data_IF_714655615730
#
_entry.id   IF_714655615730
#
_cell.length_a   1.000
_cell.length_b   1.000
_cell.length_c   1.000
_cell.angle_alpha   90.00
_cell.angle_beta   90.00
_cell.angle_gamma   90.00
#
_symmetry.space_group_name_H-M   'P 1'
#
loop_
_entity.id
_entity.type
_entity.pdbx_description
1 polymer ?
#
# COMPACT_ATOMS: atom_id res chain seq x y z
N UNK A 1 -30.91 -3.06 38.61
CA UNK A 1 -30.82 -3.59 37.89
C UNK A 1 -29.68 -3.27 37.08
N UNK A 2 -28.42 -3.02 37.60
CA UNK A 2 -27.30 -2.10 36.45
C UNK A 2 -26.09 -2.52 37.43
N UNK A 3 -25.44 -3.43 36.54
CA UNK A 3 -23.92 -3.70 36.89
C UNK A 3 -23.00 -3.87 36.07
N UNK A 4 -21.77 -3.06 36.62
CA UNK A 4 -20.89 -2.07 35.75
C UNK A 4 -19.86 -3.35 35.28
N UNK A 5 -19.59 -3.35 34.21
CA UNK A 5 -17.89 -3.75 33.78
C UNK A 5 -17.42 -2.24 33.65
N UNK A 6 -15.96 -2.66 34.46
CA UNK A 6 -14.67 -2.13 35.16
C UNK A 6 -13.88 -2.40 34.00
N UNK A 7 -13.45 -1.26 33.17
CA UNK A 7 -12.48 -1.90 32.16
C UNK A 7 -11.17 -1.86 33.26
N UNK A 8 -10.76 -3.04 33.25
CA UNK A 8 -9.31 -3.02 34.21
C UNK A 8 -8.21 -2.86 32.98
N UNK A 9 -7.58 -1.75 32.47
CA UNK A 9 -6.50 -1.28 31.70
C UNK A 9 -5.44 -2.69 32.61
N UNK A 10 -5.22 -3.59 31.55
CA UNK A 10 -4.08 -3.91 32.09
C UNK A 10 -2.65 -3.16 32.12
N UNK A 11 -2.00 -4.02 32.81
CA UNK A 11 -0.56 -2.80 32.94
C UNK A 11 0.34 -3.06 31.64
N UNK A 12 0.77 -2.29 30.99
CA UNK A 12 2.06 -2.77 30.21
C UNK A 12 3.17 -3.91 31.10
N UNK A 13 2.84 -5.14 30.13
CA UNK A 13 3.69 -6.12 30.36
C UNK A 13 5.17 -6.01 29.22
N UNK A 14 6.02 -5.16 30.19
CA UNK A 14 7.07 -5.09 29.94
C UNK A 14 7.85 -6.55 29.40
N UNK A 15 7.82 -6.97 28.00
CA UNK A 15 8.21 -8.33 27.63
C UNK A 15 9.78 -8.41 28.04
N UNK A 16 10.28 -8.82 29.34
CA UNK A 16 11.53 -9.09 29.88
C UNK A 16 11.79 -10.46 29.04
N UNK A 17 12.73 -10.62 28.14
CA UNK A 17 12.68 -11.60 27.26
C UNK A 17 14.18 -12.28 27.53
N UNK A 18 13.89 -12.83 28.18
CA UNK A 18 15.34 -13.77 28.96
C UNK A 18 16.36 -13.87 27.99
N UNK A 19 17.70 -13.53 28.25
CA UNK A 19 18.97 -13.49 27.33
C UNK A 19 19.22 -14.78 27.18
N UNK A 20 18.92 -15.27 25.46
CA UNK A 20 19.92 -16.28 25.17
C UNK A 20 20.56 -15.95 24.28
N UNK A 21 22.08 -16.46 24.21
CA UNK A 21 23.00 -15.71 24.01
C UNK A 21 23.52 -15.77 22.20
N UNK A 22 22.45 -15.95 21.39
CA UNK A 22 22.54 -15.79 20.39
C UNK A 22 22.09 -14.82 19.72
N UNK A 23 22.86 -13.71 18.75
CA UNK A 23 22.49 -12.90 17.98
C UNK A 23 22.32 -13.24 16.61
N UNK A 24 20.91 -12.79 15.86
CA UNK A 24 21.11 -13.00 14.26
C UNK A 24 22.14 -12.90 13.80
N UNK A 25 22.19 -13.44 12.40
CA UNK A 25 23.14 -13.28 11.11
C UNK A 25 23.03 -11.66 11.29
N UNK A 26 24.78 -11.17 11.66
CA UNK A 26 25.00 -9.55 10.90
C UNK A 26 25.71 -9.76 9.33
N UNK A 27 24.98 -8.16 9.20
CA UNK A 27 25.68 -7.88 8.11
C UNK A 27 26.13 -6.48 8.49
N UNK A 28 27.80 -5.85 7.67
CA UNK A 28 27.98 -4.76 8.11
C UNK A 28 27.74 -3.29 6.98
N UNK A 29 28.55 -2.24 7.77
CA UNK A 29 27.51 -1.30 6.20
C UNK A 29 28.71 -1.18 4.93
N UNK A 30 29.18 -2.08 5.06
CA UNK A 30 30.38 -2.28 3.32
C UNK A 30 29.34 -3.37 2.62
N UNK A 31 28.91 -4.43 3.67
CA UNK A 31 27.99 -5.21 2.96
C UNK A 31 26.59 -4.87 2.34
N UNK A 32 26.40 -4.31 3.04
CA UNK A 32 25.09 -3.96 2.59
C UNK A 32 24.74 -2.78 1.70
N UNK A 33 25.94 -2.00 1.82
CA UNK A 33 26.19 -1.31 0.45
C UNK A 33 26.46 -2.21 -0.68
N UNK A 34 27.56 -2.65 -0.61
CA UNK A 34 27.42 -3.52 -2.10
C UNK A 34 26.44 -4.24 -2.60
N UNK A 35 25.56 -4.81 -1.55
CA UNK A 35 24.32 -5.69 -1.84
C UNK A 35 23.25 -4.41 -2.70
N UNK A 36 23.00 -3.42 -1.82
CA UNK A 36 22.39 -2.07 -2.65
C UNK A 36 22.40 -2.07 -4.13
N UNK A 37 24.26 -2.48 -4.85
CA UNK A 37 24.81 -1.87 -5.55
C UNK A 37 24.29 -3.14 -6.67
N UNK A 38 24.25 -4.47 -6.31
CA UNK A 38 24.07 -5.55 -7.07
C UNK A 38 22.59 -6.18 -7.38
N UNK A 39 21.46 -5.71 -5.75
CA UNK A 39 20.26 -6.59 -5.74
C UNK A 39 19.16 -5.43 -6.02
N UNK A 40 18.35 -6.05 -6.44
CA UNK A 40 17.00 -4.57 -6.35
C UNK A 40 16.43 -5.22 -5.39
N UNK A 41 15.82 -3.45 -4.49
CA UNK A 41 14.92 -3.96 -3.73
C UNK A 41 13.65 -4.44 -3.93
N UNK A 42 13.14 -4.57 -2.59
CA UNK A 42 11.90 -4.99 -2.74
C UNK A 42 11.66 -6.73 -3.24
N UNK A 43 12.54 -6.80 -4.31
CA UNK A 43 12.72 -8.09 -5.17
C UNK A 43 13.62 -9.26 -5.08
N UNK A 44 14.83 -8.71 -4.69
CA UNK A 44 16.26 -9.55 -4.54
C UNK A 44 16.44 -9.26 -2.57
N UNK A 45 16.21 -8.19 -2.11
CA UNK A 45 15.90 -8.05 -1.04
C UNK A 45 15.54 -6.89 0.07
N UNK A 46 14.93 -7.05 1.09
CA UNK A 46 14.30 -5.95 1.91
C UNK A 46 14.80 -5.54 3.04
N UNK A 47 15.10 -3.97 3.01
CA UNK A 47 15.85 -3.46 4.05
C UNK A 47 14.44 -2.61 5.33
N UNK A 48 14.37 -2.81 6.51
CA UNK A 48 13.80 -2.84 7.25
C UNK A 48 13.95 -1.80 8.51
N UNK A 49 13.62 -0.77 8.61
CA UNK A 49 14.02 0.21 9.87
C UNK A 49 12.68 0.10 10.72
N UNK A 50 13.72 -0.57 12.00
CA UNK A 50 12.38 -0.53 12.87
C UNK A 50 12.50 0.45 14.26
N UNK A 51 13.32 1.47 14.10
CA UNK A 51 12.94 2.53 14.72
C UNK A 51 11.56 3.01 15.03
N UNK A 52 11.56 3.94 15.93
CA UNK A 52 10.40 4.58 16.16
C UNK A 52 10.43 6.11 14.96
N UNK A 53 9.39 6.61 14.82
CA UNK A 53 8.98 7.51 13.82
C UNK A 53 9.88 9.01 14.26
N UNK A 54 10.08 9.08 15.51
CA UNK A 54 10.85 10.02 16.07
C UNK A 54 12.26 10.43 15.81
N UNK A 55 12.83 9.19 15.90
CA UNK A 55 14.48 8.78 15.48
C UNK A 55 14.21 9.24 13.64
N UNK A 56 12.99 8.96 12.92
CA UNK A 56 13.63 8.99 11.63
C UNK A 56 13.31 10.19 11.36
N UNK A 57 12.01 11.13 11.71
CA UNK A 57 11.71 12.38 12.08
C UNK A 57 13.33 13.52 11.84
N UNK A 58 14.18 12.64 12.72
CA UNK A 58 15.50 13.55 13.12
C UNK A 58 16.37 13.31 12.23
N UNK A 59 16.64 12.02 12.45
CA UNK A 59 17.99 11.66 11.42
C UNK A 59 17.77 10.79 9.87
N UNK A 60 16.62 10.95 9.56
CA UNK A 60 16.33 10.18 8.09
C UNK A 60 16.62 8.81 7.92
N UNK A 61 16.37 7.85 7.08
CA UNK A 61 15.63 6.33 7.32
C UNK A 61 17.60 5.70 6.02
N UNK A 62 17.70 4.77 6.07
CA UNK A 62 18.55 4.01 5.07
C UNK A 62 17.62 4.61 3.57
N UNK A 63 18.29 4.73 2.47
CA UNK A 63 17.47 5.24 1.19
C UNK A 63 16.43 3.61 0.88
N UNK A 64 15.72 4.18 0.67
CA UNK A 64 14.64 2.95 0.48
C UNK A 64 14.25 1.72 1.68
N UNK A 65 14.41 2.03 2.80
CA UNK A 65 13.80 1.24 4.06
C UNK A 65 12.70 1.42 4.50
N UNK A 66 11.87 0.13 4.58
CA UNK A 66 10.42 0.31 5.07
C UNK A 66 10.39 0.38 6.15
N UNK A 67 9.62 1.50 6.77
CA UNK A 67 9.43 1.89 8.63
C UNK A 67 8.54 0.95 9.10
N UNK A 68 9.08 -0.37 9.76
CA UNK A 68 8.24 -1.17 10.76
C UNK A 68 8.59 -0.90 12.31
N UNK A 69 8.44 -0.26 12.91
CA UNK A 69 8.35 0.27 14.05
C UNK A 69 8.30 -1.41 15.14
N UNK A 70 9.76 -1.50 15.40
CA UNK A 70 9.43 -3.01 16.60
C UNK A 70 8.75 -2.31 17.67
N UNK A 71 8.47 -1.04 18.23
CA UNK A 71 7.50 -1.08 19.24
C UNK A 71 5.87 -0.72 18.79
N UNK A 72 5.70 -1.35 18.08
CA UNK A 72 4.38 -1.79 17.68
C UNK A 72 4.09 -3.46 18.18
N UNK A 73 2.78 -3.71 18.28
CA UNK A 73 2.62 -4.56 18.82
C UNK A 73 3.06 -5.85 18.64
N UNK A 74 3.05 -7.18 19.25
CA UNK A 74 3.95 -8.32 18.65
C UNK A 74 3.43 -8.54 17.25
N UNK A 75 1.79 -8.80 17.34
CA UNK A 75 1.47 -9.27 16.26
C UNK A 75 0.83 -8.60 15.56
N UNK A 76 1.00 -6.96 15.56
CA UNK A 76 1.10 -6.02 14.47
C UNK A 76 2.87 -5.73 13.70
N UNK A 77 3.44 -5.86 14.23
CA UNK A 77 5.13 -6.03 13.66
C UNK A 77 5.11 -7.77 12.86
N UNK A 78 4.38 -8.66 13.39
CA UNK A 78 4.40 -10.10 12.91
C UNK A 78 4.06 -9.74 11.44
N UNK A 79 2.17 -9.16 11.67
CA UNK A 79 1.52 -9.24 10.35
C UNK A 79 2.22 -8.31 9.12
N UNK A 80 2.55 -7.07 9.52
CA UNK A 80 3.38 -6.12 8.69
C UNK A 80 4.66 -6.74 8.24
N UNK A 81 4.98 -7.96 8.65
CA UNK A 81 6.06 -9.06 8.00
C UNK A 81 5.73 -10.00 6.94
N UNK A 82 4.56 -10.78 7.10
CA UNK A 82 3.78 -11.79 6.76
C UNK A 82 4.24 -11.72 5.17
N UNK A 83 3.45 -10.44 4.61
CA UNK A 83 3.73 -9.88 3.51
C UNK A 83 4.71 -10.10 2.58
N UNK A 84 5.81 -10.28 3.50
CA UNK A 84 7.12 -10.27 2.85
C UNK A 84 7.57 -11.97 2.09
N UNK A 85 7.96 -12.22 1.33
CA UNK A 85 8.43 -13.69 0.76
C UNK A 85 9.72 -13.77 1.78
N UNK A 86 9.07 -15.25 1.84
CA UNK A 86 10.13 -15.51 3.34
C UNK A 86 11.50 -16.27 2.84
N UNK A 87 12.03 -15.90 1.70
CA UNK A 87 12.64 -16.59 0.40
C UNK A 87 13.91 -15.68 0.34
N UNK A 88 13.10 -14.11 0.77
CA UNK A 88 13.68 -12.72 0.20
C UNK A 88 14.41 -12.60 1.45
N UNK A 89 15.76 -12.08 1.12
CA UNK A 89 16.24 -11.60 2.20
C UNK A 89 16.37 -10.57 3.28
N UNK A 90 16.01 -10.05 4.15
CA UNK A 90 15.33 -9.20 4.90
C UNK A 90 16.37 -8.50 6.22
N UNK A 91 16.93 -7.38 6.02
CA UNK A 91 17.82 -6.58 6.62
C UNK A 91 17.17 -5.14 7.75
N UNK A 92 16.87 -6.00 9.19
CA UNK A 92 16.64 -5.06 9.91
C UNK A 92 17.72 -3.93 10.50
N UNK A 93 17.24 -2.88 10.60
CA UNK A 93 18.46 -1.71 11.52
C UNK A 93 17.74 -1.03 12.35
N UNK A 94 17.99 -0.25 13.38
CA UNK A 94 17.59 0.38 14.06
C UNK A 94 18.85 1.68 14.57
N UNK A 95 18.71 2.05 15.32
CA UNK A 95 19.62 2.92 16.30
C UNK A 95 20.98 2.73 16.27
N UNK A 96 21.17 1.88 17.03
CA UNK A 96 22.71 1.11 17.37
C UNK A 96 22.76 -0.66 16.84
N UNK A 97 22.27 -0.99 16.68
CA UNK A 97 21.82 -2.70 16.55
C UNK A 97 21.05 -3.78 17.10
N UNK A 98 20.88 -3.10 18.16
CA UNK A 98 19.58 -4.24 19.60
C UNK A 98 18.43 -4.54 19.14
N UNK A 99 18.01 -3.65 18.99
CA UNK A 99 16.20 -3.80 18.58
C UNK A 99 16.57 -4.52 17.28
N UNK A 100 17.23 -4.13 16.22
CA UNK A 100 17.47 -5.28 14.71
C UNK A 100 17.69 -6.62 14.70
N UNK A 101 18.37 -6.69 15.86
CA UNK A 101 18.65 -8.09 16.39
C UNK A 101 17.49 -8.97 16.80
N UNK A 102 16.91 -8.01 17.80
CA UNK A 102 15.76 -8.64 18.39
C UNK A 102 14.68 -9.06 17.23
N UNK A 103 14.49 -8.23 15.91
CA UNK A 103 13.80 -8.08 14.88
C UNK A 103 14.12 -9.16 13.99
N UNK A 104 15.37 -9.12 13.99
CA UNK A 104 15.84 -10.88 13.07
C UNK A 104 15.63 -11.96 13.78
N UNK A 105 15.75 -12.06 15.29
CA UNK A 105 15.30 -13.20 15.09
C UNK A 105 13.98 -13.67 15.50
N UNK A 106 13.32 -12.38 15.75
CA UNK A 106 11.76 -12.66 15.34
C UNK A 106 11.09 -13.29 14.35
N UNK A 107 11.65 -12.68 12.74
CA UNK A 107 11.92 -13.03 11.44
C UNK A 107 12.00 -14.28 11.41
N UNK A 108 13.18 -15.22 11.82
CA UNK A 108 13.54 -16.08 12.16
C UNK A 108 12.88 -17.17 12.65
N UNK A 109 12.27 -16.65 13.57
CA UNK A 109 10.91 -18.00 14.42
C UNK A 109 9.63 -17.71 13.50
N UNK A 110 9.32 -16.78 12.25
CA UNK A 110 8.14 -16.51 11.48
C UNK A 110 8.70 -17.21 10.75
N UNK A 111 9.90 -18.06 10.43
CA UNK A 111 9.93 -19.00 9.35
C UNK A 111 10.95 -18.44 8.12
N UNK A 112 11.17 -16.91 8.30
CA UNK A 112 11.94 -16.04 7.10
C UNK A 112 13.32 -17.00 7.72
N UNK A 113 14.09 -17.35 6.46
CA UNK A 113 15.17 -17.97 5.62
C UNK A 113 16.66 -16.93 6.24
N UNK A 114 16.58 -15.79 6.07
CA UNK A 114 17.79 -15.05 5.37
C UNK A 114 17.47 -13.62 6.14
N UNK A 115 17.33 -13.56 7.60
CA UNK A 115 17.53 -12.25 8.36
C UNK A 115 18.89 -12.10 8.97
N UNK A 116 19.20 -10.64 8.71
CA UNK A 116 20.09 -9.98 8.94
C UNK A 116 19.95 -8.72 9.89
N UNK A 117 20.82 -8.56 11.10
CA UNK A 117 20.89 -7.37 11.94
C UNK A 117 21.82 -6.33 11.16
N UNK A 118 21.61 -5.09 10.68
CA UNK A 118 22.95 -4.26 10.50
C UNK A 118 23.96 -3.75 11.73
N UNK A 119 25.14 -4.53 11.65
CA UNK A 119 25.72 -3.76 12.49
C UNK A 119 25.92 -2.60 12.69
N UNK A 120 26.06 -2.43 14.07
CA UNK A 120 26.15 -0.65 14.33
C UNK A 120 24.79 0.33 14.20
N UNK A 121 23.65 -0.47 13.69
CA UNK A 121 22.45 0.34 13.35
C UNK A 121 22.80 1.74 12.16
N UNK A 122 22.21 2.57 11.95
CA UNK A 122 22.29 3.90 11.20
C UNK A 122 23.45 4.49 11.73
N UNK A 123 23.57 4.44 13.00
CA UNK A 123 24.79 5.00 14.00
C UNK A 123 26.47 4.60 12.67
N UNK A 124 26.23 3.38 12.38
CA UNK A 124 27.28 2.78 11.78
C UNK A 124 27.20 2.92 10.21
N UNK A 125 26.12 3.57 9.70
CA UNK A 125 26.02 3.38 8.10
C UNK A 125 26.80 4.46 7.24
N UNK A 126 27.11 4.33 6.56
CA UNK A 126 28.08 5.29 5.14
C UNK A 126 27.68 5.08 3.98
N UNK A 127 26.51 4.76 3.63
CA UNK A 127 25.74 4.43 2.65
C UNK A 127 24.87 5.74 2.63
N UNK A 128 23.74 5.71 1.07
CA UNK A 128 22.77 6.64 1.06
C UNK A 128 21.72 6.78 2.45
N UNK A 129 21.49 7.62 2.89
CA UNK A 129 20.65 7.91 3.62
C UNK A 129 19.53 9.08 3.07
N UNK A 130 18.18 8.45 2.94
CA UNK A 130 17.04 9.69 2.90
C UNK A 130 16.46 10.32 4.16
N UNK A 131 16.62 11.55 3.60
CA UNK A 131 16.40 12.83 4.49
C UNK A 131 14.78 11.87 4.65
N UNK A 132 14.36 12.68 6.00
CA UNK A 132 12.72 12.80 6.41
C UNK A 132 12.33 13.45 5.58
N UNK A 133 11.45 13.53 4.62
CA UNK A 133 10.24 14.24 3.95
C UNK A 133 9.11 13.85 5.10
N UNK A 134 7.82 14.91 5.39
CA UNK A 134 6.81 15.06 6.02
C UNK A 134 6.02 13.38 4.98
N UNK A 135 6.70 12.26 4.74
CA UNK A 135 5.88 11.35 3.98
C UNK A 135 6.93 10.17 4.67
N UNK A 136 6.44 9.63 5.46
CA UNK A 136 6.88 7.85 6.24
C UNK A 136 6.40 6.87 5.45
N UNK A 137 7.03 5.96 5.36
CA UNK A 137 6.19 4.41 4.17
C UNK A 137 5.08 4.30 4.54
N UNK A 138 4.14 4.04 4.06
CA UNK A 138 2.69 3.96 4.62
C UNK A 138 3.30 1.69 4.69
N UNK A 139 2.83 1.06 4.99
CA UNK A 139 2.22 -0.03 4.92
C UNK A 139 1.61 -0.76 3.96
N UNK A 140 1.67 -1.53 3.06
CA UNK A 140 1.40 -1.87 2.05
C UNK A 140 0.43 -3.34 1.94
N UNK A 141 -0.11 -3.80 2.26
CA UNK A 141 -0.63 -5.20 1.80
C UNK A 141 -1.40 -5.38 0.41
N UNK A 142 -0.94 -5.81 -0.20
CA UNK A 142 -1.19 -6.05 -2.01
C UNK A 142 -1.75 -7.86 -1.90
N UNK A 143 -3.32 -7.59 -2.70
CA UNK A 143 -3.98 -8.33 -2.58
C UNK A 143 -4.12 -8.81 -4.18
N UNK A 144 -3.24 -9.85 -4.56
CA UNK A 144 -3.85 -10.02 -6.45
C UNK A 144 -5.28 -10.80 -6.14
N UNK A 145 -6.27 -10.47 -6.82
CA UNK A 145 -7.22 -11.29 -7.46
C UNK A 145 -7.06 -11.78 -8.62
N UNK A 146 -6.95 -13.36 -9.05
CA UNK A 146 -6.50 -13.76 -10.04
C UNK A 146 -7.34 -14.29 -11.40
N UNK A 147 -8.87 -14.14 -11.07
CA UNK A 147 -10.04 -14.15 -12.21
C UNK A 147 -9.46 -12.66 -12.90
N UNK A 148 -9.30 -11.44 -12.39
CA UNK A 148 -9.30 -10.00 -13.07
C UNK A 148 -7.60 -9.91 -12.86
N UNK A 149 -7.07 -10.39 -12.39
CA UNK A 149 -5.65 -10.11 -12.15
C UNK A 149 -5.18 -8.46 -11.79
N UNK A 150 -6.27 -8.21 -11.19
CA UNK A 150 -6.28 -6.66 -10.27
C UNK A 150 -5.59 -7.33 -8.85
N UNK A 151 -5.12 -6.39 -9.22
CA UNK A 151 -3.98 -5.91 -7.27
C UNK A 151 -4.81 -4.66 -6.74
N UNK A 152 -5.27 -5.45 -5.60
CA UNK A 152 -6.23 -4.60 -4.44
C UNK A 152 -4.95 -4.26 -3.14
N UNK A 153 -5.32 -3.20 -2.72
CA UNK A 153 -3.93 -2.54 -1.97
C UNK A 153 -4.74 -2.11 -0.55
N UNK A 154 -4.39 -2.50 0.59
CA UNK A 154 -4.57 -2.01 1.79
C UNK A 154 -3.41 -1.10 2.51
N UNK A 155 -3.32 0.20 2.12
CA UNK A 155 -2.63 0.82 2.72
C UNK A 155 -2.99 1.58 4.04
N UNK A 156 -1.82 1.32 5.45
CA UNK A 156 -1.87 1.93 6.72
C UNK A 156 -0.34 2.33 7.08
N UNK A 157 -1.04 3.31 8.32
CA UNK A 157 -0.20 3.96 9.04
C UNK A 157 -0.29 3.11 10.38
N UNK A 158 0.65 2.22 10.63
CA UNK A 158 0.33 1.43 12.12
C UNK A 158 0.22 2.10 13.41
N UNK A 159 1.07 3.16 12.94
CA UNK A 159 0.85 4.24 14.13
C UNK A 159 -0.36 4.54 14.99
N UNK A 160 -1.25 4.91 14.00
CA UNK A 160 -2.51 5.11 13.66
C UNK A 160 -3.89 4.17 13.48
N UNK A 161 -3.19 3.46 13.50
CA UNK A 161 -4.17 2.24 12.36
C UNK A 161 -4.97 2.87 11.60
N UNK A 162 -4.64 3.89 11.00
CA UNK A 162 -5.52 4.60 10.27
C UNK A 162 -5.41 3.79 8.50
N UNK A 163 -6.55 3.71 7.89
CA UNK A 163 -5.68 3.09 6.41
C UNK A 163 -6.89 3.40 5.64
N UNK A 164 -6.57 3.01 4.14
CA UNK A 164 -7.45 3.09 2.95
C UNK A 164 -7.37 1.50 1.92
N UNK A 165 -8.36 2.01 1.79
CA UNK A 165 -8.67 0.80 0.42
C UNK A 165 -8.61 0.78 -1.04
N UNK A 166 -7.64 0.67 -1.91
CA UNK A 166 -7.33 1.14 -3.48
C UNK A 166 -8.13 -0.13 -4.14
N UNK A 167 -8.77 0.12 -5.14
CA UNK A 167 -9.14 -0.72 -6.20
C UNK A 167 -10.01 -1.92 -5.72
N UNK A 168 -11.15 -2.52 -4.69
CA UNK A 168 -11.24 -3.08 -4.31
C UNK A 168 -12.24 -4.14 -5.54
N UNK A 169 -12.12 -5.37 -5.28
CA UNK A 169 -12.80 -6.57 -6.18
C UNK A 169 -14.05 -6.74 -5.32
N UNK A 170 -14.89 -6.87 -6.85
CA UNK A 170 -16.46 -7.51 -5.95
C UNK A 170 -16.48 -8.85 -7.04
N UNK A 171 -16.63 -9.89 -6.56
CA UNK A 171 -16.25 -11.50 -7.43
C UNK A 171 -17.60 -11.06 -8.62
N UNK A 172 -17.49 -11.88 -9.74
CA UNK A 172 -18.34 -11.89 -10.81
C UNK A 172 -18.15 -12.85 -11.60
N UNK A 173 -19.19 -13.88 -11.46
CA UNK A 173 -19.46 -15.06 -12.68
C UNK A 173 -20.35 -14.75 -13.69
N UNK A 174 -19.50 -14.09 -14.76
CA UNK A 174 -20.50 -13.80 -16.03
C UNK A 174 -21.01 -14.87 -17.00
N UNK A 175 -21.19 -16.05 -16.53
CA UNK A 175 -21.98 -17.77 -17.10
C UNK A 175 -23.11 -18.01 -16.17
N UNK A 176 -22.83 -17.39 -14.65
CA UNK A 176 -24.34 -17.69 -13.61
C UNK A 176 -24.66 -16.17 -13.95
N UNK A 177 -24.33 -15.25 -14.02
CA UNK A 177 -24.91 -13.48 -13.38
C UNK A 177 -24.79 -13.57 -12.48
N UNK A 178 -23.64 -13.80 -11.47
CA UNK A 178 -24.11 -13.79 -10.05
C UNK A 178 -22.56 -12.88 -9.54
N UNK A 179 -22.89 -12.28 -8.53
CA UNK A 179 -22.06 -11.83 -7.75
C UNK A 179 -21.87 -12.39 -6.30
N UNK A 180 -20.11 -12.61 -6.24
CA UNK A 180 -19.85 -13.28 -4.98
C UNK A 180 -19.30 -12.12 -4.22
N UNK A 181 -18.65 -12.53 -2.55
CA UNK A 181 -17.79 -11.33 -2.03
C UNK A 181 -17.11 -12.35 -1.16
N UNK A 182 -16.11 -13.05 -1.72
CA UNK A 182 -14.96 -13.81 -1.24
C UNK A 182 -14.11 -12.91 -1.06
N UNK A 183 -14.12 -12.23 -2.15
CA UNK A 183 -12.93 -11.50 -2.07
C UNK A 183 -12.52 -10.16 -1.25
N UNK A 184 -13.92 -9.45 -1.21
CA UNK A 184 -14.29 -8.36 -0.42
C UNK A 184 -14.01 -8.91 1.44
N UNK A 185 -14.85 -10.09 1.32
CA UNK A 185 -14.43 -10.38 2.63
C UNK A 185 -12.66 -10.87 3.66
N UNK A 186 -12.37 -11.71 2.47
CA UNK A 186 -10.67 -11.46 2.81
C UNK A 186 -9.79 -10.05 3.21
N UNK A 187 -10.54 -8.91 2.38
CA UNK A 187 -10.00 -7.87 2.85
C UNK A 187 -10.51 -7.43 4.14
N UNK A 188 -12.01 -7.54 4.70
CA UNK A 188 -12.72 -7.60 6.07
C UNK A 188 -11.86 -8.02 6.73
N UNK A 189 -11.33 -9.54 6.72
CA UNK A 189 -10.93 -10.35 7.62
C UNK A 189 -9.20 -9.87 7.77
N UNK A 190 -8.36 -9.43 6.90
CA UNK A 190 -7.50 -8.41 7.36
C UNK A 190 -7.43 -7.54 8.20
N UNK A 191 -8.35 -6.19 8.18
CA UNK A 191 -9.24 -5.04 8.50
C UNK A 191 -9.32 -5.70 9.88
N UNK A 192 -9.70 -6.62 10.37
CA UNK A 192 -10.54 -6.98 11.39
C UNK A 192 -9.18 -7.72 12.40
N UNK A 193 -8.38 -8.34 11.49
CA UNK A 193 -7.29 -9.46 12.27
C UNK A 193 -5.94 -8.38 13.07
N UNK A 194 -6.38 -7.09 11.94
CA UNK A 194 -5.01 -5.65 12.52
C UNK A 194 -5.86 -4.25 13.06
N UNK A 195 -7.18 -4.92 13.48
CA UNK A 195 -8.11 -3.59 14.01
C UNK A 195 -8.04 -2.36 13.28
N UNK A 196 -8.04 -2.23 11.92
CA UNK A 196 -7.70 -1.25 11.06
C UNK A 196 -8.97 -0.64 10.68
N UNK A 197 -8.24 0.66 11.06
CA UNK A 197 -9.87 1.81 11.23
C UNK A 197 -9.96 2.47 9.57
N UNK A 198 -10.57 1.89 8.66
CA UNK A 198 -10.60 2.33 7.28
C UNK A 198 -11.20 3.95 7.29
N UNK A 199 -10.68 4.70 6.60
CA UNK A 199 -11.51 5.88 6.22
C UNK A 199 -11.75 5.70 5.19
N UNK A 200 -10.92 5.45 4.36
CA UNK A 200 -11.63 5.92 2.88
C UNK A 200 -11.29 4.37 1.87
N UNK A 201 -11.83 4.22 0.85
CA UNK A 201 -12.17 3.58 -0.19
C UNK A 201 -11.82 4.18 -1.56
N UNK A 202 -10.57 4.32 -2.52
CA UNK A 202 -10.36 4.81 -3.48
C UNK A 202 -10.22 3.78 -5.12
N UNK A 203 -10.88 4.69 -6.03
CA UNK A 203 -10.97 4.15 -7.27
C UNK A 203 -9.87 4.93 -7.95
N UNK A 204 -9.07 4.56 -8.91
CA UNK A 204 -7.83 5.03 -9.32
C UNK A 204 -8.63 5.66 -10.40
N UNK A 205 -9.49 4.70 -11.11
CA UNK A 205 -10.54 4.49 -12.41
C UNK A 205 -11.88 3.93 -11.90
N UNK A 206 -12.45 4.18 -13.61
CA UNK A 206 -13.65 3.45 -13.66
C UNK A 206 -12.79 2.05 -14.30
N UNK A 207 -13.23 1.15 -14.13
CA UNK A 207 -12.57 -0.49 -14.17
C UNK A 207 -13.34 -0.79 -15.31
N UNK A 208 -12.88 -1.80 -16.10
CA UNK A 208 -13.34 -2.07 -17.12
C UNK A 208 -13.39 -3.52 -17.09
N UNK A 209 -12.68 -4.01 -16.15
CA UNK A 209 -11.90 -6.05 -16.24
C UNK A 209 -12.76 -6.07 -14.68
N UNK A 210 -13.33 -5.95 -13.98
CA UNK A 210 -14.09 -6.50 -12.65
C UNK A 210 -14.69 -5.04 -11.73
N UNK A 211 -15.80 -6.05 -11.22
CA UNK A 211 -16.84 -4.60 -10.59
C UNK A 211 -16.33 -4.45 -9.16
N UNK A 212 -16.29 -3.35 -8.59
CA UNK A 212 -15.97 -2.92 -7.49
C UNK A 212 -16.67 -3.16 -6.36
N UNK A 213 -16.49 -3.29 -5.12
CA UNK A 213 -16.43 -3.74 -4.21
C UNK A 213 -16.85 -2.63 -3.01
N UNK A 214 -16.21 -1.60 -3.27
CA UNK A 214 -16.34 -0.07 -2.58
C UNK A 214 -17.79 -0.29 -1.88
N UNK A 215 -19.04 -0.19 -2.59
CA UNK A 215 -20.28 -0.14 -2.25
C UNK A 215 -20.53 -1.46 -0.88
N UNK A 216 -20.20 -2.34 -1.48
CA UNK A 216 -20.31 -3.84 -0.02
C UNK A 216 -18.92 -3.31 1.30
N UNK A 217 -17.91 -2.68 1.11
CA UNK A 217 -17.14 -2.71 2.01
C UNK A 217 -17.52 -1.87 2.64
N UNK A 218 -18.18 -0.30 1.96
CA UNK A 218 -18.79 0.96 3.33
C UNK A 218 -19.64 0.90 3.88
N UNK A 219 -20.69 -0.79 3.38
CA UNK A 219 -21.73 -0.78 4.10
C UNK A 219 -21.05 -1.74 5.47
N UNK A 220 -20.11 -2.43 5.08
CA UNK A 220 -19.88 -4.13 6.26
C UNK A 220 -18.76 -3.27 7.26
N UNK A 221 -18.16 -1.97 6.61
CA UNK A 221 -16.92 -1.29 7.60
C UNK A 221 -17.58 -1.01 8.58
N UNK A 222 -17.49 -0.41 9.82
CA UNK A 222 -18.27 0.11 11.03
C UNK A 222 -17.65 1.81 10.60
N UNK A 223 -16.71 2.25 10.34
CA UNK A 223 -16.30 3.37 9.39
C UNK A 223 -16.66 4.45 8.80
N UNK A 224 -17.92 4.25 7.64
CA UNK A 224 -18.15 3.66 6.74
C UNK A 224 -17.41 5.07 5.84
N UNK A 225 -16.16 4.43 5.22
CA UNK A 225 -15.31 4.81 4.66
C UNK A 225 -15.97 6.08 2.99
N UNK A 226 -15.43 7.01 2.74
CA UNK A 226 -15.37 7.81 2.27
C UNK A 226 -14.99 7.02 0.99
N UNK A 227 -15.93 6.59 -0.22
CA UNK A 227 -15.73 6.14 -1.62
C UNK A 227 -15.14 7.37 -2.73
N UNK A 228 -13.70 7.35 -2.88
CA UNK A 228 -12.84 8.52 -3.85
C UNK A 228 -13.40 8.42 -5.23
N UNK A 229 -12.95 8.76 -6.23
CA UNK A 229 -13.23 8.84 -7.40
C UNK A 229 -12.20 9.64 -8.60
N UNK A 230 -11.75 9.84 -9.37
CA UNK A 230 -11.80 11.04 -9.98
C UNK A 230 -13.06 11.96 -10.57
N UNK A 231 -12.90 13.42 -10.26
CA UNK A 231 -13.93 14.08 -11.03
C UNK A 231 -13.97 14.04 -12.49
N UNK A 232 -13.69 13.57 -13.55
CA UNK A 232 -14.19 13.34 -14.61
C UNK A 232 -14.43 12.38 -14.80
N UNK A 233 -14.74 11.43 -13.80
CA UNK A 233 -15.89 10.04 -13.89
C UNK A 233 -17.13 10.27 -14.31
N UNK A 234 -17.84 11.70 -14.40
CA UNK A 234 -18.94 12.30 -14.82
C UNK A 234 -18.60 12.43 -16.42
N UNK A 235 -17.58 12.61 -16.90
CA UNK A 235 -17.35 12.36 -18.40
C UNK A 235 -17.57 10.54 -18.74
N UNK A 236 -17.06 9.91 -17.95
CA UNK A 236 -17.38 8.09 -18.06
C UNK A 236 -18.88 8.21 -17.66
N UNK A 237 -19.45 8.28 -17.02
CA UNK A 237 -20.55 8.25 -16.85
C UNK A 237 -21.90 8.80 -18.02
N UNK A 238 -21.69 10.11 -18.33
CA UNK A 238 -22.27 10.41 -19.27
C UNK A 238 -22.01 9.47 -20.80
N UNK A 239 -20.72 9.04 -21.26
CA UNK A 239 -20.61 8.22 -22.38
C UNK A 239 -21.80 6.64 -22.12
N UNK A 240 -21.46 6.57 -20.95
CA UNK A 240 -22.29 4.55 -20.33
C UNK A 240 -23.58 5.11 -20.62
N UNK A 241 -23.55 6.25 -19.43
CA UNK A 241 -25.37 6.04 -19.74
C UNK A 241 -26.02 6.49 -21.06
N UNK A 242 -25.60 7.14 -21.68
CA UNK A 242 -25.41 6.83 -23.52
C UNK A 242 -25.72 5.51 -24.15
N UNK A 243 -24.63 5.12 -23.55
CA UNK A 243 -24.62 3.67 -24.53
C UNK A 243 -25.59 2.78 -23.98
N UNK A 244 -26.11 2.60 -22.67
CA UNK A 244 -26.80 1.59 -22.20
C UNK A 244 -28.15 1.86 -21.63
N UNK A 245 -28.44 3.57 -22.35
CA UNK A 245 -30.05 4.14 -22.52
C UNK A 245 -30.24 3.91 -21.26
N UNK A 246 -29.31 4.51 -20.39
CA UNK A 246 -29.91 4.63 -19.13
C UNK A 246 -30.56 5.93 -18.83
N UNK A 247 -31.75 6.48 -18.21
CA UNK A 247 -32.64 7.45 -17.83
C UNK A 247 -31.55 8.38 -17.18
N UNK A 248 -31.80 9.42 -16.60
CA UNK A 248 -31.06 10.49 -16.06
C UNK A 248 -31.40 10.12 -14.44
N UNK A 249 -32.75 9.57 -14.09
CA UNK A 249 -33.31 8.90 -12.75
C UNK A 249 -32.81 8.06 -12.58
N UNK A 250 -31.86 6.97 -13.31
CA UNK A 250 -31.41 5.87 -13.07
C UNK A 250 -29.50 5.95 -13.05
N UNK A 251 -29.00 7.20 -13.87
CA UNK A 251 -27.48 7.88 -13.55
C UNK A 251 -27.53 9.28 -14.11
N UNK A 252 -27.60 10.15 -13.31
CA UNK A 252 -27.03 11.44 -13.54
C UNK A 252 -25.76 11.49 -13.48
N UNK A 253 -24.82 12.27 -14.60
CA UNK A 253 -23.51 12.43 -14.58
C UNK A 253 -23.32 13.41 -13.96
N UNK A 254 -23.40 13.17 -12.52
CA UNK A 254 -22.80 14.33 -11.46
C UNK A 254 -21.79 13.45 -10.83
N UNK A 255 -21.61 12.21 -10.67
CA UNK A 255 -20.34 12.23 -9.90
C UNK A 255 -21.28 11.77 -8.48
N UNK A 256 -22.49 11.96 -8.44
CA UNK A 256 -22.78 11.81 -6.75
C UNK A 256 -22.94 10.87 -6.32
N UNK A 257 -22.68 9.85 -6.94
CA UNK A 257 -22.96 8.06 -6.56
C UNK A 257 -21.19 7.70 -5.50
N UNK A 258 -20.34 8.87 -5.47
CA UNK A 258 -18.92 8.85 -4.81
C UNK A 258 -19.39 10.05 -3.51
N UNK A 259 -18.50 9.77 -2.37
CA UNK A 259 -18.38 10.91 -1.40
C UNK A 259 -17.62 11.65 -1.72
N UNK A 260 -16.68 11.69 -2.57
CA UNK A 260 -15.48 12.47 -2.83
C UNK A 260 -14.90 12.77 -4.22
N UNK A 261 -14.87 14.17 -4.84
CA UNK A 261 -14.32 13.81 -6.76
C UNK A 261 -13.19 14.28 -6.32
N UNK A 262 -12.32 13.62 -6.49
CA UNK A 262 -10.49 13.78 -6.40
C UNK A 262 -10.28 15.08 -8.08
N UNK A 263 -9.40 15.36 -7.46
CA UNK A 263 -9.25 16.64 -8.43
C UNK A 263 -7.60 16.85 -8.47
N UNK A 264 -6.37 16.75 -9.81
CA UNK A 264 -5.29 17.11 -9.67
C UNK A 264 -5.12 18.17 -8.80
N UNK A 265 -3.44 17.69 -7.96
CA UNK A 265 -2.81 19.08 -7.10
C UNK A 265 -3.88 18.61 -6.03
N UNK A 266 -5.01 17.89 -5.29
CA UNK A 266 -5.65 17.59 -4.40
C UNK A 266 -4.87 16.47 -3.03
N UNK A 267 -4.87 16.94 -2.10
CA UNK A 267 -3.68 16.45 -1.00
C UNK A 267 -4.80 16.22 0.26
N UNK A 268 -4.49 15.26 0.89
CA UNK A 268 -5.07 15.04 2.61
C UNK A 268 -3.71 14.32 2.96
N UNK A 269 -4.59 13.43 3.91
CA UNK A 269 -3.41 12.72 5.10
C UNK A 269 -3.96 11.47 5.25
N UNK A 270 -3.18 10.59 5.19
CA UNK A 270 -3.58 9.02 5.88
C UNK A 270 -2.37 9.06 7.26
N UNK A 271 -3.16 8.76 8.34
CA UNK A 271 -2.84 8.84 10.26
C UNK A 271 -2.23 10.50 10.12
N UNK A 272 -1.37 10.10 10.67
CA UNK A 272 -1.05 11.58 11.20
C UNK A 272 -0.49 12.74 10.09
N UNK A 273 0.33 12.17 9.28
CA UNK A 273 1.05 12.99 8.19
C UNK A 273 1.28 12.16 7.13
N UNK A 274 1.36 10.91 6.77
CA UNK A 274 1.37 10.66 5.58
C UNK A 274 1.03 11.37 4.68
N UNK A 275 1.55 12.11 3.66
CA UNK A 275 0.58 13.10 2.49
C UNK A 275 0.56 12.11 1.48
N UNK A 276 -0.65 11.98 0.80
CA UNK A 276 -1.48 11.88 -0.27
C UNK A 276 -1.14 13.09 -1.16
N UNK A 277 -0.28 12.97 -2.21
CA UNK A 277 -0.81 13.78 -3.02
C UNK A 277 -1.37 13.13 -4.37
N UNK A 278 -2.30 13.74 -4.89
CA UNK A 278 -3.18 13.60 -6.34
C UNK A 278 -2.78 13.66 -7.53
N UNK A 279 -2.32 12.86 -8.01
CA UNK A 279 -2.10 13.52 -9.70
C UNK A 279 -3.27 12.83 -10.88
N UNK A 280 -3.96 13.93 -11.47
CA UNK A 280 -4.74 13.37 -12.61
C UNK A 280 -3.68 12.74 -13.80
N UNK A 281 -3.97 11.73 -14.07
CA UNK A 281 -3.27 10.23 -15.29
C UNK A 281 -4.18 10.02 -16.02
N UNK A 282 -4.77 11.25 -16.92
CA UNK A 282 -5.74 10.38 -17.99
C UNK A 282 -4.73 9.78 -18.95
N UNK A 283 -5.62 9.04 -19.38
CA UNK A 283 -4.72 8.15 -20.93
C UNK A 283 -5.27 6.53 -21.04
N UNK A 284 -5.38 5.80 -20.19
CA UNK A 284 -6.49 5.15 -20.23
C UNK A 284 -8.01 4.85 -20.56
N UNK A 285 -8.07 5.48 -19.39
CA UNK A 285 -9.54 6.58 -19.71
C UNK A 285 -9.16 7.76 -19.08
N UNK A 286 -10.48 8.78 -19.80
CA UNK A 286 -10.49 10.13 -19.14
C UNK A 286 -10.66 10.59 -17.83
N UNK A 287 -10.45 9.77 -16.95
CA UNK A 287 -10.94 9.81 -15.41
C UNK A 287 -9.46 9.13 -14.43
N UNK A 288 -8.59 8.58 -15.04
CA UNK A 288 -7.25 7.54 -14.44
C UNK A 288 -7.18 8.90 -13.32
N UNK A 289 -7.11 8.34 -12.48
CA UNK A 289 -6.04 9.48 -11.31
C UNK A 289 -4.85 8.32 -10.45
N UNK A 290 -4.20 8.92 -10.08
CA UNK A 290 -2.93 8.36 -9.64
C UNK A 290 -2.51 8.72 -7.77
N UNK A 291 -2.44 8.18 -6.95
CA UNK A 291 -2.20 8.68 -5.64
C UNK A 291 -1.23 8.02 -4.97
N UNK A 292 -0.13 9.48 -4.73
CA UNK A 292 0.71 8.78 -3.53
C UNK A 292 0.88 8.97 -2.82
N UNK A 293 1.02 8.48 -1.41
CA UNK A 293 1.16 8.26 -0.22
C UNK A 293 2.35 8.11 0.61
N UNK A 294 2.64 8.70 1.22
CA UNK A 294 4.55 8.78 1.50
C UNK A 294 5.26 8.11 0.25
N UNK A 295 6.07 7.59 0.21
CA UNK A 295 6.82 6.46 -0.64
C UNK A 295 6.01 6.09 -1.69
N UNK A 296 4.77 5.37 -1.35
CA UNK A 296 4.07 4.56 -2.19
C UNK A 296 3.02 5.02 -3.43
N UNK A 297 3.18 4.80 -4.41
CA UNK A 297 2.21 5.69 -5.48
C UNK A 297 1.62 4.20 -6.11
N UNK A 298 0.01 4.36 -6.09
CA UNK A 298 -0.84 3.85 -6.60
C UNK A 298 -1.33 4.49 -8.12
N UNK A 299 -1.02 4.24 -9.12
CA UNK A 299 -1.02 4.06 -10.68
C UNK A 299 -2.36 3.63 -11.61
N UNK A 300 -2.85 3.17 -10.89
CA UNK A 300 -4.07 2.23 -11.51
C UNK A 300 -3.42 1.63 -12.96
N UNK A 301 -3.95 1.67 -13.68
CA UNK A 301 -3.92 1.24 -15.20
C UNK A 301 -3.16 2.14 -15.87
N UNK A 302 -1.93 2.74 -15.96
CA UNK A 302 -1.08 3.88 -16.38
C UNK A 302 0.36 3.36 -16.28
N UNK A 303 0.83 2.72 -15.59
CA UNK A 303 1.82 2.11 -15.69
C UNK A 303 2.15 0.13 -15.47
N UNK A 304 2.37 -0.79 -15.85
CA UNK A 304 2.25 -1.99 -15.29
C UNK A 304 3.90 -2.29 -15.08
N UNK A 305 4.31 -3.40 -14.41
CA UNK A 305 5.73 -3.92 -14.45
C UNK A 305 6.76 -3.85 -15.47
N UNK A 306 7.94 -3.01 -14.95
CA UNK A 306 8.03 -2.71 -16.75
C UNK A 306 8.76 -3.56 -17.79
N UNK A 307 8.57 -4.99 -17.55
CA UNK A 307 8.52 -6.37 -18.36
C UNK A 307 7.76 -6.25 -19.06
N UNK A 308 6.23 -5.58 -18.91
CA UNK A 308 5.06 -5.58 -19.81
C UNK A 308 4.62 -4.55 -20.27
N UNK A 309 5.12 -3.33 -18.88
CA UNK A 309 5.02 -1.55 -20.30
C UNK A 309 4.20 -0.70 -19.71
N UNK A 310 3.00 -0.17 -20.29
CA UNK A 310 1.69 0.44 -20.28
C UNK A 310 0.35 -0.27 -20.24
N UNK A 311 -0.72 0.39 -20.00
CA UNK A 311 -1.67 -0.01 -20.22
C UNK A 311 -2.24 0.63 -21.84
N UNK A 312 -2.98 -0.18 -22.34
CA UNK A 312 -4.12 0.36 -23.36
C UNK A 312 -4.70 1.71 -23.26
N UNK A 313 -5.24 2.39 -24.38
CA UNK A 313 -5.46 3.87 -24.48
C UNK A 313 -7.02 3.65 -25.50
N UNK A 314 -7.25 3.02 -25.52
CA UNK A 314 -8.23 2.65 -26.89
C UNK A 314 -9.96 2.36 -26.57
N UNK A 315 -9.97 2.50 -24.83
CA UNK A 315 -11.35 2.87 -24.25
C UNK A 315 -11.74 4.39 -24.81
N UNK A 316 -13.43 4.60 -24.53
CA UNK A 316 -13.66 5.86 -24.76
C UNK A 316 -13.33 6.89 -23.94
N UNK A 317 -12.72 7.65 -24.97
CA UNK A 317 -12.38 8.95 -24.40
C UNK A 317 -10.50 8.46 -23.77
N UNK A 318 -9.80 7.49 -24.03
CA UNK A 318 -8.29 6.77 -24.13
C UNK A 318 -7.79 8.17 -24.91
N UNK A 319 -6.51 7.91 -24.61
CA UNK A 319 -5.46 8.92 -25.52
C UNK A 319 -4.01 8.42 -25.46
N UNK A 320 -3.37 7.90 -25.93
CA UNK A 320 -2.23 7.69 -26.00
C UNK A 320 -0.87 8.72 -25.85
N UNK A 321 -1.31 9.94 -26.62
CA UNK A 321 -0.47 11.36 -25.75
C UNK A 321 -0.70 11.92 -24.74
N UNK A 322 -2.15 11.64 -24.27
CA UNK A 322 -2.95 12.21 -22.33
C UNK A 322 -1.61 10.96 -21.89
N UNK A 323 -1.91 10.03 -22.33
CA UNK A 323 -0.71 8.34 -21.16
C UNK A 323 0.43 8.81 -21.44
N UNK A 324 1.36 9.23 -22.03
CA UNK A 324 2.52 9.85 -22.36
C UNK A 324 2.94 10.54 -21.39
N UNK A 325 2.17 11.84 -21.31
CA UNK A 325 2.13 13.08 -20.90
C UNK A 325 2.34 12.86 -19.30
N UNK A 326 0.94 12.15 -19.20
CA UNK A 326 0.92 11.65 -17.89
C UNK A 326 1.68 10.68 -16.81
N UNK A 327 2.35 10.21 -17.63
CA UNK A 327 3.65 9.30 -17.06
C UNK A 327 4.94 10.09 -17.31
N UNK A 328 5.41 10.98 -18.01
CA UNK A 328 6.06 11.84 -17.78
C UNK A 328 5.80 13.43 -16.88
N UNK A 329 4.45 13.29 -16.52
CA UNK A 329 4.22 14.20 -15.29
C UNK A 329 4.77 13.48 -13.48
N UNK A 330 3.75 12.47 -13.86
CA UNK A 330 4.27 11.23 -12.56
C UNK A 330 6.23 11.57 -12.26
N UNK A 331 6.65 11.23 -13.39
CA UNK A 331 8.39 10.96 -13.31
C UNK A 331 8.88 12.31 -13.35
N UNK A 332 8.19 13.68 -13.43
CA UNK A 332 8.90 14.45 -13.11
C UNK A 332 8.84 15.21 -11.77
N UNK A 333 7.38 14.95 -11.45
CA UNK A 333 6.89 15.60 -9.78
C UNK A 333 7.48 14.64 -9.07
N UNK A 334 7.02 13.79 -8.69
CA UNK A 334 7.35 12.09 -7.81
C UNK A 334 9.21 12.01 -7.54
N UNK A 335 9.88 11.70 -6.17
CA UNK A 335 11.08 11.38 -6.09
C UNK A 335 11.60 9.70 -6.73
N UNK A 336 12.59 10.28 -7.07
CA UNK A 336 13.34 8.34 -8.16
C UNK A 336 12.89 7.46 -6.73
N UNK A 337 12.84 7.76 -5.38
CA UNK A 337 12.65 6.20 -4.33
C UNK A 337 11.36 5.91 -4.30
N UNK A 338 10.30 6.49 -5.10
CA UNK A 338 8.83 6.23 -5.37
C UNK A 338 8.90 4.89 -5.98
N UNK A 339 8.13 4.00 -4.36
CA UNK A 339 7.74 2.81 -4.87
C UNK A 339 5.57 2.74 -5.66
N UNK A 340 6.22 2.45 -7.01
CA UNK A 340 5.20 1.84 -7.95
C UNK A 340 4.23 0.72 -7.39
N UNK A 341 3.05 0.97 -7.04
CA UNK A 341 1.86 0.00 -7.26
C UNK A 341 0.91 0.39 -8.46
N UNK A 342 0.76 -1.10 -9.11
CA UNK A 342 0.28 -1.26 -10.68
C UNK A 342 -1.16 -1.39 -10.27
N UNK A 343 -1.92 -1.40 -10.88
CA UNK A 343 -3.68 -1.77 -10.83
C UNK A 343 -3.41 -3.65 -10.94
N UNK A 344 -3.14 -3.84 -12.01
CA UNK A 344 -2.72 -4.96 -12.54
C UNK A 344 -1.28 -5.71 -12.61
N UNK A 345 -1.14 -7.21 -12.49
CA UNK A 345 0.14 -7.30 -12.92
C UNK A 345 -0.30 -8.62 -13.88
N UNK A 346 0.16 -9.18 -14.71
CA UNK A 346 -0.28 -9.97 -16.00
C UNK A 346 1.39 -10.83 -16.20
N UNK A 347 1.76 -11.62 -15.38
CA UNK A 347 2.93 -12.49 -15.29
C UNK A 347 3.32 -13.48 -16.66
N UNK A 348 4.22 -12.75 -17.37
CA UNK A 348 4.58 -13.68 -18.54
C UNK A 348 4.81 -15.52 -17.91
N UNK A 349 5.49 -16.27 -18.75
CA UNK A 349 5.73 -17.48 -18.62
C UNK A 349 6.71 -17.97 -17.37
N UNK A 350 7.90 -16.81 -17.34
CA UNK A 350 9.05 -16.98 -16.16
C UNK A 350 8.15 -16.00 -15.10
N UNK A 351 7.41 -15.84 -14.77
CA UNK A 351 7.06 -15.58 -13.34
C UNK A 351 5.33 -15.85 -12.88
N UNK A 352 5.24 -16.03 -11.26
CA UNK A 352 4.34 -16.68 -10.73
C UNK A 352 3.70 -15.88 -9.52
#
# INVERSE_FOLDING_TARGET
MLRSILHKSQPFVAYRFYSTSRSAKQITSSQLTEWMNQKKLYSDMIIVDVRERSEIEEKGKIKGALNIPFSLSAELFKGALSEFNKETPIIFHCRGGRRSDEAALMAEKLGYKDCYSLVGGIEAWQGPVQAFMNNHSPWVHTILEKETETAQYVVTDFATKEAYIIDPVLDYDPFASKVHTATADNLLKFIESYELNVTKIIETHVHADHLSSASYLKQKLPSKPEVCIGANVTKVQKVFGERYNLGLDELSPTGEQFDVLTSDGMQWTLGKDIHCSVISTPGHTPACMSYRLGDAAFVGDTLFMPDIGTARCDFPGGSVKDMYESIHKMYSQWPDDTRIYVGHDYPGSHRS
#
